data_IF_152800515532
#
_entry.id   IF_152800515532
#
_cell.length_a   1.000
_cell.length_b   1.000
_cell.length_c   1.000
_cell.angle_alpha   90.00
_cell.angle_beta   90.00
_cell.angle_gamma   90.00
#
_symmetry.space_group_name_H-M   'P 1'
#
loop_
_entity.id
_entity.type
_entity.pdbx_description
1 polymer ?
#
# COMPACT_ATOMS: atom_id res chain seq x y z
N UNK A 1 15.98 -11.96 -0.68
CA UNK A 1 15.48 -12.68 -1.70
C UNK A 1 15.95 -12.50 -3.07
N UNK A 2 16.63 -13.54 -3.54
CA UNK A 2 16.92 -13.37 -5.74
C UNK A 2 14.92 -13.27 -6.03
N UNK A 3 15.16 -12.61 -7.01
CA UNK A 3 14.03 -12.86 -8.31
C UNK A 3 14.64 -13.33 -9.66
N UNK A 4 13.93 -14.50 -9.48
CA UNK A 4 14.63 -15.14 -11.12
C UNK A 4 14.07 -14.01 -11.96
N UNK A 5 14.70 -14.24 -13.04
CA UNK A 5 14.59 -13.72 -14.60
C UNK A 5 12.92 -13.48 -14.95
N UNK A 6 12.33 -12.23 -14.40
CA UNK A 6 10.93 -12.52 -14.85
C UNK A 6 10.30 -11.83 -16.36
N UNK A 7 11.67 -11.20 -17.24
CA UNK A 7 11.42 -10.48 -18.19
C UNK A 7 11.03 -11.26 -19.14
N UNK A 8 11.24 -12.63 -19.41
CA UNK A 8 10.75 -13.77 -20.63
C UNK A 8 8.82 -13.89 -20.11
N UNK A 9 7.83 -14.08 -20.80
CA UNK A 9 6.94 -14.04 -21.21
C UNK A 9 6.90 -15.69 -21.04
N UNK A 10 6.14 -15.99 -19.47
CA UNK A 10 5.28 -16.74 -19.16
C UNK A 10 3.99 -17.27 -19.78
N UNK A 11 3.61 -18.24 -20.33
CA UNK A 11 2.42 -18.75 -20.83
C UNK A 11 1.92 -18.62 -19.70
N UNK A 12 0.38 -18.78 -20.03
CA UNK A 12 -0.64 -18.33 -18.95
C UNK A 12 -1.45 -19.54 -19.37
N UNK A 13 -1.07 -20.75 -19.89
CA UNK A 13 -1.90 -21.78 -19.48
C UNK A 13 -1.71 -23.00 -18.62
N UNK A 14 -1.73 -22.16 -17.41
CA UNK A 14 -2.63 -23.59 -16.10
C UNK A 14 -4.33 -23.76 -16.51
N UNK A 15 -4.58 -25.17 -17.49
CA UNK A 15 -5.87 -25.51 -17.02
C UNK A 15 -6.34 -25.75 -16.21
N UNK A 16 -7.07 -24.91 -15.70
CA UNK A 16 -8.02 -25.17 -14.25
C UNK A 16 -8.57 -26.63 -14.74
N UNK A 17 -9.16 -27.21 -13.98
CA UNK A 17 -9.75 -28.53 -14.19
C UNK A 17 -11.26 -28.09 -14.24
N UNK A 18 -12.24 -28.59 -14.97
CA UNK A 18 -13.47 -28.44 -14.71
C UNK A 18 -14.55 -28.46 -13.43
N UNK A 19 -14.91 -27.57 -13.30
CA UNK A 19 -15.85 -27.05 -11.44
C UNK A 19 -16.82 -27.22 -12.25
N UNK A 20 -17.68 -28.63 -11.72
CA UNK A 20 -19.02 -29.03 -12.32
C UNK A 20 -20.09 -28.56 -11.39
N UNK A 21 -19.76 -28.36 -10.27
CA UNK A 21 -20.60 -27.93 -9.27
C UNK A 21 -20.71 -27.01 -8.67
N UNK A 22 -19.16 -26.29 -9.12
CA UNK A 22 -18.87 -24.89 -8.67
C UNK A 22 -18.15 -24.66 -7.37
N UNK A 23 -17.83 -25.66 -6.69
CA UNK A 23 -16.65 -24.92 -5.17
C UNK A 23 -16.12 -24.53 -5.44
N UNK A 24 -15.20 -24.46 -6.54
CA UNK A 24 -13.99 -24.01 -6.79
C UNK A 24 -13.72 -23.02 -6.88
N UNK A 25 -14.92 -22.21 -7.62
CA UNK A 25 -15.73 -20.90 -8.15
C UNK A 25 -15.79 -19.92 -6.52
N UNK A 26 -16.78 -20.77 -5.91
CA UNK A 26 -17.31 -20.25 -4.69
C UNK A 26 -16.06 -20.55 -3.91
N UNK A 27 -15.05 -21.48 -3.94
CA UNK A 27 -13.51 -20.75 -2.79
C UNK A 27 -12.53 -19.95 -3.45
N UNK A 28 -12.49 -19.86 -4.56
CA UNK A 28 -12.33 -18.64 -5.33
C UNK A 28 -12.36 -17.31 -4.43
N UNK A 29 -14.51 -17.40 -4.85
CA UNK A 29 -14.77 -15.89 -4.67
C UNK A 29 -14.53 -15.27 -2.71
N UNK A 30 -14.73 -16.42 -2.29
CA UNK A 30 -14.63 -16.39 -0.64
C UNK A 30 -13.19 -15.94 -0.86
N UNK A 31 -12.46 -16.35 -1.30
CA UNK A 31 -10.76 -16.35 -1.32
C UNK A 31 -10.49 -14.78 -1.63
N UNK A 32 -11.05 -14.46 -2.49
CA UNK A 32 -10.68 -13.16 -3.25
C UNK A 32 -11.64 -11.58 -2.09
N UNK A 33 -12.51 -12.15 -1.51
CA UNK A 33 -13.61 -11.43 -0.51
C UNK A 33 -12.78 -11.07 0.88
N UNK A 34 -12.24 -12.12 1.41
CA UNK A 34 -11.19 -11.83 2.28
C UNK A 34 -9.94 -11.38 2.66
N UNK A 35 -9.39 -11.29 0.78
CA UNK A 35 -8.16 -10.72 0.62
C UNK A 35 -8.70 -9.48 0.41
N UNK A 36 -9.72 -8.52 -0.23
CA UNK A 36 -10.23 -7.31 -0.46
C UNK A 36 -10.50 -6.54 1.07
N UNK A 37 -11.40 -7.52 2.24
CA UNK A 37 -11.48 -7.46 3.14
C UNK A 37 -10.54 -6.73 4.17
N UNK A 38 -9.49 -7.57 3.75
CA UNK A 38 -8.07 -7.00 4.20
C UNK A 38 -7.66 -5.46 3.77
N UNK A 39 -7.91 -5.62 2.65
CA UNK A 39 -7.12 -3.74 1.99
C UNK A 39 -8.20 -2.49 2.53
N UNK A 40 -9.76 -3.06 2.56
CA UNK A 40 -10.22 -1.95 2.49
C UNK A 40 -11.96 -2.44 2.97
N UNK A 41 -12.62 -1.60 3.73
CA UNK A 41 -14.09 -1.75 4.21
C UNK A 41 -13.98 -1.30 5.63
N UNK A 42 -14.69 -1.48 6.52
CA UNK A 42 -15.17 -1.22 7.88
C UNK A 42 -14.80 -2.92 8.87
N UNK A 43 -14.64 -3.70 8.53
CA UNK A 43 -14.59 -5.09 9.79
C UNK A 43 -13.34 -4.67 9.70
N UNK A 44 -13.50 -5.42 11.37
CA UNK A 44 -12.14 -5.39 11.96
C UNK A 44 -10.90 -6.00 11.59
N UNK A 45 -10.88 -6.65 10.53
CA UNK A 45 -9.61 -7.41 10.05
C UNK A 45 -9.41 -6.05 8.76
N UNK A 46 -9.47 -5.35 8.56
CA UNK A 46 -9.50 -4.34 7.41
C UNK A 46 -8.51 -3.49 8.05
N UNK A 47 -7.05 -3.43 7.15
CA UNK A 47 -6.06 -2.48 7.37
C UNK A 47 -5.95 -0.77 6.73
N UNK A 48 -7.49 -0.94 6.31
CA UNK A 48 -7.73 0.27 5.51
C UNK A 48 -6.98 1.24 4.22
N UNK A 49 -6.37 0.19 3.65
CA UNK A 49 -5.03 0.60 2.74
C UNK A 49 -5.39 2.02 1.99
N UNK A 50 -4.92 3.39 2.00
CA UNK A 50 -5.35 4.85 1.18
C UNK A 50 -5.17 4.18 -0.40
N UNK A 51 -6.36 4.04 -0.95
CA UNK A 51 -5.64 3.94 -2.37
C UNK A 51 -4.69 4.60 -2.91
N UNK A 52 -4.50 5.65 -2.71
CA UNK A 52 -3.69 7.19 -3.62
C UNK A 52 -2.37 6.57 -2.80
N UNK A 53 -1.62 6.26 -1.92
CA UNK A 53 -0.55 5.62 -1.40
C UNK A 53 0.13 4.69 -2.09
N UNK A 54 -0.75 3.82 -2.33
CA UNK A 54 -0.03 2.30 -2.58
C UNK A 54 0.05 2.04 -4.23
N UNK A 55 -1.52 2.25 -5.18
CA UNK A 55 -1.52 1.59 -6.07
C UNK A 55 -2.15 2.51 -6.97
N UNK A 56 -1.72 4.11 -7.14
CA UNK A 56 -2.07 5.10 -7.86
C UNK A 56 -0.60 5.79 -8.03
N UNK A 57 -0.49 6.29 -9.76
CA UNK A 57 0.53 7.10 -9.84
C UNK A 57 0.12 8.48 -9.26
N UNK A 58 1.59 9.43 -9.50
CA UNK A 58 1.35 10.38 -9.29
C UNK A 58 0.23 11.28 -9.53
N UNK A 59 -0.15 10.72 -10.81
CA UNK A 59 -1.24 11.21 -12.48
C UNK A 59 -2.44 10.75 -11.96
N UNK A 60 -2.49 10.69 -10.83
CA UNK A 60 -4.19 9.67 -10.78
C UNK A 60 -4.08 8.31 -11.45
N UNK A 61 -3.15 7.84 -11.96
CA UNK A 61 -3.76 6.36 -12.77
C UNK A 61 -3.49 5.09 -11.80
N UNK A 62 -4.62 4.21 -11.78
CA UNK A 62 -4.65 3.04 -11.35
C UNK A 62 -3.43 1.75 -11.59
N UNK A 63 -2.85 1.82 -10.55
CA UNK A 63 -1.76 0.36 -11.37
C UNK A 63 -2.20 -0.91 -10.56
N UNK A 64 -2.39 -1.75 -11.65
CA UNK A 64 -3.52 -2.87 -11.45
C UNK A 64 -2.08 -4.05 -10.49
N UNK A 65 -0.73 -3.76 -11.18
CA UNK A 65 0.22 -4.77 -10.93
C UNK A 65 0.20 -4.59 -9.21
N UNK A 66 0.69 -2.90 -9.10
CA UNK A 66 0.49 -2.54 -7.72
C UNK A 66 -0.05 -2.93 -6.71
N UNK A 67 -1.40 -2.76 -6.86
CA UNK A 67 -2.36 -3.45 -6.12
C UNK A 67 -2.67 -4.91 -5.91
N UNK A 68 -2.10 -5.88 -6.53
CA UNK A 68 -1.74 -7.11 -6.63
C UNK A 68 -0.52 -6.94 -5.88
N UNK A 69 0.84 -6.44 -5.86
CA UNK A 69 1.40 -6.63 -5.37
C UNK A 69 1.44 -6.62 -3.84
N UNK A 70 0.71 -5.09 -3.27
CA UNK A 70 0.47 -5.01 -1.97
C UNK A 70 -0.84 -5.73 -1.35
N UNK A 71 -1.44 -6.17 -2.06
CA UNK A 71 -2.01 -7.22 -1.28
C UNK A 71 -1.67 -8.70 -1.30
N UNK A 72 -0.82 -8.81 -2.00
CA UNK A 72 0.11 -9.96 -1.77
C UNK A 72 1.22 -10.40 -0.35
N UNK A 73 2.00 -8.86 -0.37
CA UNK A 73 2.30 -8.39 0.65
C UNK A 73 1.71 -8.86 2.09
N UNK A 74 0.61 -7.94 1.62
CA UNK A 74 -0.44 -7.89 2.78
C UNK A 74 -0.57 -9.00 3.71
N UNK A 75 -1.37 -10.36 2.67
CA UNK A 75 -1.71 -11.91 2.77
C UNK A 75 -0.09 -12.15 3.54
N UNK A 76 0.73 -12.37 2.80
CA UNK A 76 2.37 -12.61 3.22
C UNK A 76 2.41 -12.05 5.13
N UNK A 77 2.19 -10.79 5.38
CA UNK A 77 2.27 -10.68 6.33
C UNK A 77 1.07 -11.14 7.20
N UNK A 78 -0.45 -11.26 7.01
CA UNK A 78 -0.77 -11.92 8.06
C UNK A 78 -0.80 -13.41 8.33
N UNK A 79 0.08 -14.35 7.24
CA UNK A 79 0.66 -15.22 7.42
C UNK A 79 1.71 -15.58 8.55
N UNK A 80 2.37 -14.69 7.98
CA UNK A 80 3.75 -14.47 8.97
C UNK A 80 3.17 -14.07 10.43
N UNK A 81 2.29 -13.74 10.90
CA UNK A 81 1.43 -12.80 11.56
C UNK A 81 2.49 -11.36 11.83
N UNK A 82 2.79 -10.50 11.42
CA UNK A 82 3.68 -9.54 10.99
C UNK A 82 2.90 -8.16 10.84
N UNK A 83 1.26 -8.49 11.28
CA UNK A 83 0.24 -7.30 10.71
C UNK A 83 0.56 -6.80 11.47
N UNK A 84 1.02 -6.63 12.95
CA UNK A 84 1.24 -5.61 14.08
C UNK A 84 2.21 -5.17 13.79
N UNK A 85 3.07 -5.49 13.49
CA UNK A 85 5.10 -4.93 12.70
C UNK A 85 4.65 -4.49 11.45
N UNK A 86 4.08 -4.53 10.66
CA UNK A 86 3.58 -3.61 10.00
C UNK A 86 3.20 -2.49 10.25
N UNK A 87 2.00 -2.24 11.39
CA UNK A 87 1.31 -1.79 11.94
C UNK A 87 1.66 -0.42 12.62
N UNK A 88 2.58 -0.85 13.04
CA UNK A 88 4.00 0.09 14.12
C UNK A 88 4.36 0.57 13.19
N UNK A 89 5.09 0.45 12.20
CA UNK A 89 5.75 1.32 11.31
C UNK A 89 5.21 1.71 9.63
N UNK A 90 3.55 1.85 10.03
CA UNK A 90 2.78 2.05 9.09
C UNK A 90 3.31 3.65 8.27
N UNK A 91 3.18 4.55 9.37
CA UNK A 91 3.36 6.01 9.19
C UNK A 91 4.99 5.90 8.06
N UNK A 92 6.03 5.40 8.81
CA UNK A 92 7.01 6.01 7.71
C UNK A 92 7.16 4.53 6.63
N UNK A 93 6.28 3.70 6.41
CA UNK A 93 6.00 3.33 5.09
C UNK A 93 5.52 3.80 4.60
N UNK A 94 4.46 4.45 4.36
CA UNK A 94 3.52 5.14 3.72
C UNK A 94 4.24 6.70 3.30
N UNK A 95 4.81 7.20 4.02
CA UNK A 95 5.41 8.16 4.24
C UNK A 95 6.27 8.02 2.52
N UNK A 96 7.45 6.86 2.68
CA UNK A 96 8.57 6.65 2.18
C UNK A 96 8.21 6.60 0.60
N UNK A 97 6.41 5.75 0.23
CA UNK A 97 6.10 5.46 -1.02
C UNK A 97 5.05 6.79 -1.12
N UNK A 98 4.99 7.68 -0.29
CA UNK A 98 4.01 9.17 -1.13
C UNK A 98 5.74 9.47 -1.58
N UNK A 99 7.19 10.03 -0.93
CA UNK A 99 7.68 10.78 -1.13
C UNK A 99 8.69 10.10 -2.59
N UNK A 100 8.15 9.03 -2.59
CA UNK A 100 8.65 7.54 -3.43
C UNK A 100 7.99 7.55 -4.93
N UNK A 101 7.20 8.23 -5.11
CA UNK A 101 5.94 8.23 -5.80
C UNK A 101 6.23 7.19 -7.09
N UNK A 102 7.05 7.65 -7.62
CA UNK A 102 7.61 7.15 -9.51
C UNK A 102 8.07 5.93 -9.00
N UNK A 103 8.50 5.23 -7.51
CA UNK A 103 8.73 4.31 -8.12
C UNK A 103 8.38 2.91 -8.32
N UNK A 104 7.21 2.88 -8.20
CA UNK A 104 6.19 1.82 -8.63
C UNK A 104 6.17 2.08 -10.29
N UNK A 105 6.02 2.66 -10.93
CA UNK A 105 5.86 2.92 -12.56
C UNK A 105 7.37 2.71 -13.10
N UNK A 106 8.55 3.19 -12.29
CA UNK A 106 9.73 2.83 -12.69
C UNK A 106 10.01 1.32 -13.04
N UNK A 107 9.56 0.39 -11.22
CA UNK A 107 9.92 -0.90 -11.85
C UNK A 107 9.00 -1.77 -12.65
N UNK A 108 7.40 -1.02 -12.86
CA UNK A 108 7.09 -1.96 -13.76
C UNK A 108 7.10 -1.13 -15.43
N UNK A 109 8.00 -0.22 -15.81
CA UNK A 109 8.71 0.12 -16.98
C UNK A 109 10.07 -0.92 -17.16
N UNK A 110 10.13 -1.32 -16.26
CA UNK A 110 11.88 -1.84 -16.33
C UNK A 110 11.50 -3.20 -16.58
N UNK A 111 10.57 -3.69 -15.77
CA UNK A 111 10.53 -5.39 -15.49
C UNK A 111 9.33 -5.73 -16.51
N UNK A 112 8.54 -4.84 -16.71
CA UNK A 112 7.49 -4.92 -17.86
C UNK A 112 5.90 -5.43 -16.79
N UNK A 113 5.22 -5.46 -17.85
CA UNK A 113 3.41 -5.23 -17.19
C UNK A 113 3.16 -6.64 -16.54
N UNK A 114 2.01 -6.58 -15.77
CA UNK A 114 1.63 -7.75 -15.41
C UNK A 114 2.49 -8.78 -13.85
N UNK A 115 2.37 -9.86 -14.52
CA UNK A 115 3.06 -10.92 -13.70
C UNK A 115 4.88 -10.74 -13.73
N UNK A 116 4.99 -10.13 -14.52
CA UNK A 116 6.40 -9.96 -14.75
C UNK A 116 7.15 -8.91 -13.80
N UNK A 117 6.78 -7.61 -13.54
CA UNK A 117 7.23 -6.43 -12.05
C UNK A 117 6.85 -6.71 -11.10
N UNK A 118 5.25 -7.97 -10.70
CA UNK A 118 4.78 -8.22 -9.66
C UNK A 118 5.69 -8.60 -8.60
N UNK A 119 6.91 -9.92 -8.78
CA UNK A 119 7.64 -10.13 -7.87
C UNK A 119 8.63 -8.62 -7.14
N UNK A 120 9.08 -8.63 -8.36
CA UNK A 120 9.87 -6.38 -7.71
C UNK A 120 9.41 -6.14 -6.99
N UNK A 121 8.01 -5.81 -7.15
CA UNK A 121 7.33 -4.57 -6.42
C UNK A 121 7.11 -5.40 -5.20
N UNK A 122 6.80 -6.73 -4.92
CA UNK A 122 6.74 -7.55 -3.33
C UNK A 122 8.19 -7.34 -2.54
N UNK A 123 9.04 -7.40 -3.47
CA UNK A 123 11.03 -7.23 -2.85
C UNK A 123 10.90 -5.60 -2.57
N UNK A 124 10.54 -4.82 -3.33
CA UNK A 124 10.56 -3.37 -3.16
C UNK A 124 9.92 -3.39 -2.07
N UNK A 125 8.42 -3.36 -1.77
CA UNK A 125 8.02 -3.64 -0.69
C UNK A 125 8.48 -3.96 0.69
N UNK A 126 8.63 -5.10 0.50
CA UNK A 126 9.37 -6.42 1.70
C UNK A 126 10.89 -5.59 2.13
N UNK A 127 11.77 -5.13 1.60
CA UNK A 127 12.81 -4.59 1.95
C UNK A 127 12.60 -3.15 2.67
N UNK A 128 11.81 -2.08 2.32
CA UNK A 128 10.80 -1.03 2.60
C UNK A 128 10.87 -1.32 4.10
N UNK A 129 9.98 -2.30 4.41
CA UNK A 129 9.31 -3.01 5.60
C UNK A 129 10.82 -3.41 6.46
N UNK A 130 11.58 -3.75 5.93
CA UNK A 130 12.57 -4.99 6.91
C UNK A 130 13.71 -3.78 7.22
N UNK A 131 13.67 -2.71 6.39
CA UNK A 131 14.67 -1.12 6.90
C UNK A 131 13.84 -0.72 7.80
N UNK A 132 12.67 -0.61 7.72
CA UNK A 132 11.86 0.24 8.75
C UNK A 132 12.14 -0.42 10.16
N UNK A 133 11.45 -1.92 9.94
CA UNK A 133 11.30 -2.78 11.70
C UNK A 133 13.33 -2.78 11.87
N UNK A 134 13.97 -2.61 11.28
CA UNK A 134 15.08 -2.33 11.73
C UNK A 134 15.67 -1.58 12.30
N UNK A 135 14.65 -0.04 12.26
CA UNK A 135 15.28 1.46 12.78
C UNK A 135 15.98 2.15 11.61
N UNK A 136 16.22 1.58 10.27
CA UNK A 136 16.92 2.41 9.19
C UNK A 136 16.13 3.77 9.14
N UNK A 137 17.01 4.33 8.74
CA UNK A 137 16.22 5.97 8.26
C UNK A 137 15.61 6.16 7.05
N UNK A 138 14.63 6.80 6.29
CA UNK A 138 14.25 6.58 4.85
C UNK A 138 15.41 6.95 3.79
N UNK A 139 16.79 7.88 4.76
CA UNK A 139 18.05 7.91 4.09
C UNK A 139 18.60 7.15 3.67
N UNK A 140 18.99 5.72 4.50
CA UNK A 140 19.68 4.53 5.03
C UNK A 140 19.02 3.83 3.86
N UNK A 141 17.76 3.42 3.91
CA UNK A 141 16.73 2.55 3.11
C UNK A 141 16.67 2.87 1.48
N UNK A 142 16.86 4.38 1.03
CA UNK A 142 17.18 4.32 -0.19
C UNK A 142 18.60 4.31 -0.68
N UNK A 143 19.66 4.19 0.48
CA UNK A 143 21.00 4.44 -0.17
C UNK A 143 20.92 2.56 -0.04
N UNK A 144 20.29 1.98 0.62
CA UNK A 144 20.19 0.50 0.44
C UNK A 144 20.29 0.32 -1.21
N UNK A 145 18.70 0.82 -1.62
CA UNK A 145 18.39 0.55 -3.16
C UNK A 145 19.43 1.40 -4.09
N UNK A 146 19.98 2.05 -3.59
CA UNK A 146 21.29 3.01 -4.86
C UNK A 146 22.25 1.44 -4.90
N UNK A 147 22.85 0.55 -3.88
CA UNK A 147 23.34 0.02 -4.13
C UNK A 147 23.37 -1.51 -4.26
N UNK A 148 22.14 -1.60 -4.49
CA UNK A 148 21.48 -2.64 -5.74
C UNK A 148 21.36 -2.92 -6.79
N UNK A 149 22.22 -3.89 -7.83
CA UNK A 149 21.79 -3.70 -9.04
C UNK A 149 20.55 -3.62 -9.58
N UNK A 150 20.10 -4.43 -9.17
CA UNK A 150 18.65 -4.94 -9.25
C UNK A 150 16.98 -3.52 -9.39
N UNK A 151 17.97 -2.40 -8.32
CA UNK A 151 17.25 -1.06 -8.17
C UNK A 151 17.89 0.20 -8.37
N UNK A 152 19.09 0.17 -8.47
CA UNK A 152 20.02 0.79 -8.40
C UNK A 152 19.29 2.39 -9.66
N UNK A 153 18.60 1.72 -10.67
CA UNK A 153 17.72 2.87 -11.78
C UNK A 153 16.85 3.82 -10.40
N UNK A 154 15.88 3.57 -9.62
CA UNK A 154 15.32 3.99 -8.81
C UNK A 154 16.42 5.39 -8.17
N UNK A 155 17.18 5.62 -8.02
CA UNK A 155 18.16 7.19 -7.78
C UNK A 155 18.40 7.71 -8.78
N UNK A 156 18.10 7.66 -10.10
CA UNK A 156 18.03 8.47 -11.18
C UNK A 156 17.05 9.28 -10.60
N UNK A 157 16.60 10.70 -10.36
CA UNK A 157 15.84 11.13 -10.56
C UNK A 157 15.37 11.75 -12.54
N UNK A 158 14.63 10.39 -12.43
CA UNK A 158 14.22 10.88 -14.16
C UNK A 158 12.93 11.79 -14.21
N UNK A 159 13.61 12.98 -14.63
CA UNK A 159 11.87 13.95 -14.68
C UNK A 159 10.90 13.80 -15.27
N UNK A 160 10.25 13.39 -14.13
CA UNK A 160 8.84 12.85 -13.79
C UNK A 160 8.42 12.77 -15.73
N UNK A 161 8.23 11.04 -15.28
CA UNK A 161 7.65 10.74 -16.84
C UNK A 161 5.88 11.04 -16.80
N UNK A 162 5.49 12.15 -16.52
CA UNK A 162 4.48 12.83 -16.95
C UNK A 162 5.24 13.24 -18.21
N UNK A 163 4.58 12.51 -19.34
CA UNK A 163 4.77 13.00 -20.66
C UNK A 163 4.99 14.95 -20.02
N UNK A 164 5.79 15.59 -19.80
CA UNK A 164 5.29 17.41 -19.95
C UNK A 164 4.38 17.14 -21.02
N UNK A 165 3.33 17.66 -20.43
CA UNK A 165 1.46 17.72 -21.60
C UNK A 165 2.26 18.20 -23.06
N UNK A 166 2.91 17.51 -23.72
CA UNK A 166 3.58 18.29 -25.00
C UNK A 166 3.33 19.75 -24.96
N UNK A 167 3.73 20.61 -24.77
CA UNK A 167 3.41 21.92 -25.06
C UNK A 167 2.62 21.91 -26.17
N UNK A 168 1.18 21.78 -25.93
CA UNK A 168 0.17 22.03 -26.76
C UNK A 168 -0.81 22.38 -26.46
N UNK A 169 -0.91 24.10 -26.60
CA UNK A 169 -2.03 24.55 -26.96
C UNK A 169 -3.51 24.37 -26.68
N UNK A 170 -3.56 23.33 -25.66
CA UNK A 170 -4.93 23.02 -24.78
C UNK A 170 -4.84 23.78 -23.64
N UNK A 171 -6.35 24.92 -23.71
CA UNK A 171 -6.37 25.89 -22.46
C UNK A 171 -7.09 24.67 -21.36
N UNK A 172 -7.41 23.88 -21.41
CA UNK A 172 -8.18 22.95 -20.59
C UNK A 172 -7.37 21.87 -20.16
N UNK A 173 -7.07 21.77 -18.93
CA UNK A 173 -6.73 20.46 -17.93
C UNK A 173 -6.88 19.18 -18.25
N UNK A 174 -6.46 18.21 -18.66
CA UNK A 174 -6.31 16.91 -18.70
C UNK A 174 -6.98 16.37 -17.19
N UNK A 175 -7.87 14.70 -17.64
CA UNK A 175 -8.26 14.48 -16.45
C UNK A 175 -6.79 14.09 -15.19
N UNK A 176 -5.63 13.37 -15.65
CA UNK A 176 -4.72 13.34 -15.37
C UNK A 176 -3.95 14.84 -14.28
N UNK A 177 -3.80 15.52 -15.04
CA UNK A 177 -3.81 16.67 -14.66
C UNK A 177 -4.77 17.11 -13.02
N UNK A 178 -5.70 17.07 -13.63
CA UNK A 178 -6.33 17.51 -12.56
C UNK A 178 -6.57 16.52 -11.08
N UNK A 179 -6.47 15.35 -11.59
CA UNK A 179 -6.24 14.30 -10.38
C UNK A 179 -5.02 14.59 -9.70
N UNK A 180 -3.73 14.58 -10.11
CA UNK A 180 -2.17 14.99 -9.87
C UNK A 180 -2.41 16.37 -9.06
N UNK A 181 -3.58 17.41 -9.25
CA UNK A 181 -3.25 18.64 -8.78
C UNK A 181 -4.35 18.59 -7.43
N UNK A 182 -5.35 17.53 -7.83
CA UNK A 182 -5.98 16.85 -6.37
C UNK A 182 -5.24 16.10 -5.35
N UNK A 183 -4.60 15.12 -5.34
CA UNK A 183 -3.45 14.57 -5.05
C UNK A 183 -2.14 15.46 -4.49
N UNK A 184 -1.89 16.27 -4.86
CA UNK A 184 -0.87 17.00 -4.16
C UNK A 184 -0.91 17.98 -3.32
N UNK A 185 -2.36 18.30 -3.32
CA UNK A 185 -3.38 19.36 -2.25
C UNK A 185 -3.99 18.64 -1.32
N UNK A 186 -4.54 17.50 -1.25
CA UNK A 186 -5.09 16.55 -0.36
C UNK A 186 -3.69 15.52 0.58
N UNK A 187 -3.36 14.87 -0.09
CA UNK A 187 -2.22 14.02 0.66
C UNK A 187 -1.45 14.40 1.69
N UNK A 188 -0.92 15.16 1.90
CA UNK A 188 -0.10 16.06 2.96
C UNK A 188 -0.99 16.69 4.18
N UNK A 189 -2.21 17.24 3.62
CA UNK A 189 -3.23 17.21 4.63
C UNK A 189 -4.06 16.52 5.32
N UNK A 190 -4.46 15.13 5.02
CA UNK A 190 -5.25 14.25 4.91
C UNK A 190 -5.34 13.23 5.68
N UNK A 191 -6.43 12.97 6.61
CA UNK A 191 -6.90 12.10 7.82
C UNK A 191 -5.94 11.33 8.28
N UNK A 192 -5.43 11.39 9.44
CA UNK A 192 -4.50 10.07 9.07
C UNK A 192 -5.13 9.39 10.95
N UNK A 193 -5.08 8.09 11.62
CA UNK A 193 -4.95 7.50 12.24
C UNK A 193 -4.14 7.81 13.69
N UNK A 194 -5.26 8.07 14.49
CA UNK A 194 -4.40 8.15 15.60
C UNK A 194 -3.59 7.16 16.05
N UNK A 195 -3.51 6.00 16.04
CA UNK A 195 -2.84 4.84 16.42
C UNK A 195 -1.49 4.18 15.89
N UNK A 196 -2.10 4.62 14.46
CA UNK A 196 -0.57 3.96 13.51
C UNK A 196 -0.01 5.24 12.32
N UNK A 197 -0.41 6.09 12.55
CA UNK A 197 -0.23 7.60 11.71
C UNK A 197 -0.55 7.78 10.15
N UNK A 198 -0.62 6.24 9.94
CA UNK A 198 -0.89 6.39 8.33
C UNK A 198 -2.36 6.52 8.45
N UNK A 199 -2.53 7.51 6.83
CA UNK A 199 -3.56 7.69 5.98
C UNK A 199 -4.66 7.01 5.93
N UNK A 200 -5.61 7.45 6.28
CA UNK A 200 -7.26 6.94 6.22
C UNK A 200 -8.34 7.20 5.20
N UNK A 201 -8.45 6.52 4.81
CA UNK A 201 -9.49 6.34 3.60
C UNK A 201 -10.66 6.53 4.50
N UNK A 202 -11.90 7.03 3.70
CA UNK A 202 -12.97 7.56 4.30
C UNK A 202 -14.27 6.13 4.27
N UNK A 203 -13.77 5.54 3.39
CA UNK A 203 -14.64 3.85 3.27
C UNK A 203 -14.15 2.96 4.32
N UNK A 204 -12.94 3.18 5.75
CA UNK A 204 -12.32 2.71 5.81
C UNK A 204 -11.72 3.18 6.93
N UNK A 205 -12.79 3.82 7.78
CA UNK A 205 -12.49 4.27 9.13
C UNK A 205 -13.34 3.65 10.53
N UNK A 206 -12.85 3.71 11.45
CA UNK A 206 -13.90 3.67 13.05
C UNK A 206 -13.43 5.28 13.37
N UNK A 207 -14.22 5.24 14.24
CA UNK A 207 -14.38 6.26 15.15
C UNK A 207 -13.62 5.54 16.75
N UNK A 208 -12.96 5.63 16.81
CA UNK A 208 -12.49 5.39 18.35
C UNK A 208 -12.58 5.93 19.68
N UNK A 209 -12.22 5.80 20.64
CA UNK A 209 -11.79 6.51 21.88
C UNK A 209 -10.50 6.44 22.23
N UNK A 210 -9.48 7.50 22.34
CA UNK A 210 -8.22 7.89 22.65
C UNK A 210 -7.71 7.42 24.11
N UNK A 211 -8.89 7.51 25.11
CA UNK A 211 -9.00 6.59 26.24
C UNK A 211 -10.08 5.69 26.54
N UNK A 212 -9.56 4.05 26.27
CA UNK A 212 -11.06 3.27 26.36
C UNK A 212 -11.81 3.51 27.20
N UNK A 213 -12.86 3.29 27.03
CA UNK A 213 -14.43 2.94 28.36
C UNK A 213 -14.30 2.03 29.29
N UNK A 214 -13.62 1.07 28.90
CA UNK A 214 -13.13 0.27 30.21
C UNK A 214 -11.92 1.02 31.02
N UNK A 215 -11.66 1.99 30.65
CA UNK A 215 -10.45 2.56 31.41
C UNK A 215 -10.75 3.70 31.69
N UNK A 216 -12.43 4.20 31.83
CA UNK A 216 -13.10 5.41 32.15
C UNK A 216 -12.83 6.42 31.03
N UNK A 217 -12.63 6.20 29.52
CA UNK A 217 -12.72 7.47 28.64
C UNK A 217 -14.49 7.88 28.50
N UNK A 218 -14.93 9.16 28.15
CA UNK A 218 -15.81 9.94 27.93
C UNK A 218 -15.85 9.50 26.93
N UNK A 219 -17.19 10.04 26.70
CA UNK A 219 -18.01 9.58 24.75
C UNK A 219 -18.04 11.21 24.11
N UNK A 220 -16.52 12.07 24.99
CA UNK A 220 -16.65 13.40 23.88
C UNK A 220 -16.14 13.64 23.16
N UNK A 221 -16.12 14.54 22.43
CA UNK A 221 -15.58 14.84 20.96
C UNK A 221 -13.84 15.01 21.34
N UNK A 222 -13.79 15.51 22.63
CA UNK A 222 -11.81 15.70 22.69
C UNK A 222 -11.33 14.33 22.88
N UNK A 223 -12.40 12.88 23.67
CA UNK A 223 -12.06 12.14 23.51
C UNK A 223 -11.99 10.67 22.17
N UNK A 224 -12.40 11.04 20.89
CA UNK A 224 -12.80 10.71 20.13
C UNK A 224 -11.32 10.95 19.39
N UNK A 225 -10.72 10.09 18.21
CA UNK A 225 -9.96 9.68 17.47
C UNK A 225 -10.73 8.95 15.93
N UNK A 226 -10.04 9.28 14.94
CA UNK A 226 -10.38 8.69 13.41
C UNK A 226 -9.00 7.25 13.84
N UNK A 227 -9.55 6.09 13.51
CA UNK A 227 -8.94 4.96 13.24
C UNK A 227 -9.10 3.93 12.32
N UNK A 228 -8.32 3.53 12.08
CA UNK A 228 -8.45 2.25 10.83
C UNK A 228 -9.00 1.46 11.61
N UNK A 229 -10.02 0.30 11.30
CA UNK A 229 -10.58 -0.46 11.66
C UNK A 229 -9.62 -1.24 12.78
N UNK A 230 -8.76 -1.89 12.05
CA UNK A 230 -7.74 -3.21 12.31
C UNK A 230 -6.94 -2.24 13.81
N UNK A 231 -6.60 -1.41 13.39
CA UNK A 231 -5.89 -0.44 14.60
C UNK A 231 -6.80 -0.37 15.92
N UNK A 232 -8.30 -0.27 15.82
CA UNK A 232 -8.86 0.33 16.98
C UNK A 232 -9.43 -1.23 17.29
N UNK A 233 -9.52 -2.23 16.29
CA UNK A 233 -10.38 -3.27 16.89
C UNK A 233 -8.64 -4.77 17.25
N UNK A 234 -7.95 -4.43 16.77
CA UNK A 234 -6.69 -5.55 17.15
C UNK A 234 -5.33 -4.32 17.53
N UNK A 235 -4.93 -3.94 16.74
CA UNK A 235 -3.17 -3.11 16.97
C UNK A 235 -3.27 -2.40 18.20
N UNK A 236 -4.19 -1.46 18.63
CA UNK A 236 -4.61 -0.69 19.71
C UNK A 236 -4.24 -1.62 20.97
N UNK A 237 -5.00 -2.65 21.53
CA UNK A 237 -4.84 -3.51 22.25
C UNK A 237 -3.23 -4.63 22.35
N UNK A 238 -2.79 -4.98 21.40
CA UNK A 238 -1.53 -5.32 21.21
C UNK A 238 -0.24 -4.53 21.61
N UNK A 239 -0.60 -3.38 21.05
CA UNK A 239 0.39 -2.17 21.57
C UNK A 239 0.35 -2.24 22.91
N UNK A 240 -0.84 -1.91 23.32
CA UNK A 240 -0.66 -2.05 25.09
C UNK A 240 0.05 -2.86 25.90
N UNK A 241 -0.37 -4.26 25.19
CA UNK A 241 0.30 -5.50 25.96
C UNK A 241 1.91 -5.79 25.75
N UNK A 242 2.67 -4.71 25.04
CA UNK A 242 3.55 -4.79 24.81
C UNK A 242 4.62 -3.39 24.76
N UNK A 243 4.09 -2.86 25.57
CA UNK A 243 4.52 -1.52 26.29
C UNK A 243 4.43 -1.43 27.54
#
# INVERSE_FOLDING_TARGET
MDVADTTAKKELREQLPSDEDGDSTIAYLKAVQRRIARITGDSPGSLGVHPVVYFYTRSGTFQPTAFLAISNVLESLATRKKLNDFTRVREGFESFLVARKEAMSLLIHKFGSGGRSLPWLQVYYDRILEGLWSGKSAVDIQSAFANDLNFTFLTVPRPSGVREASAKTKHAFSSGTKTAAFFAAALPNGTRCGVCGGLVHKNSVHFDHKIPVRDGGAGDMSNAQVAHPYCDSTYKDWRAATI
#
